data_IF_872298186510
#
_entry.id   IF_872298186510
#
_cell.length_a   1.000
_cell.length_b   1.000
_cell.length_c   1.000
_cell.angle_alpha   90.00
_cell.angle_beta   90.00
_cell.angle_gamma   90.00
#
_symmetry.space_group_name_H-M   'P 1'
#
loop_
_entity.id
_entity.type
_entity.pdbx_description
1 polymer ?
#
# COMPACT_ATOMS: atom_id res chain seq x y z
N UNK A 1 2.27 -52.55 47.85
CA UNK A 1 0.86 -52.47 47.17
C UNK A 1 0.80 -51.37 48.14
N UNK A 2 0.05 -49.96 47.60
CA UNK A 2 -0.59 -48.82 48.12
C UNK A 2 -2.26 -48.62 47.58
N UNK A 3 -2.85 -49.10 48.62
CA UNK A 3 -4.30 -49.14 48.62
C UNK A 3 -4.73 -47.58 48.62
N UNK A 4 -4.63 -47.39 47.25
CA UNK A 4 -5.46 -45.93 47.28
C UNK A 4 -6.92 -45.70 47.79
N UNK A 5 -7.24 -45.46 48.58
CA UNK A 5 -8.66 -45.09 49.27
C UNK A 5 -9.39 -43.89 48.41
N UNK A 6 -10.46 -44.36 47.83
CA UNK A 6 -11.24 -43.11 46.92
C UNK A 6 -12.59 -42.92 48.04
N UNK A 7 -12.55 -41.93 48.02
CA UNK A 7 -13.47 -41.44 49.13
C UNK A 7 -14.99 -41.22 48.22
N UNK A 8 -15.78 -41.64 48.69
CA UNK A 8 -17.37 -41.84 48.32
C UNK A 8 -17.96 -40.74 48.15
N UNK A 9 -17.62 -39.60 48.72
CA UNK A 9 -18.29 -38.11 48.87
C UNK A 9 -18.33 -37.91 47.10
N UNK A 10 -19.18 -37.52 46.41
CA UNK A 10 -19.39 -36.64 45.20
C UNK A 10 -18.82 -35.46 45.06
N UNK A 11 -18.23 -35.31 44.28
CA UNK A 11 -17.22 -33.33 44.35
C UNK A 11 -18.90 -32.68 43.85
N UNK A 12 -19.14 -31.82 44.37
CA UNK A 12 -19.79 -30.48 44.24
C UNK A 12 -19.18 -29.89 42.99
N UNK A 13 -20.30 -29.27 42.50
CA UNK A 13 -20.15 -29.15 40.62
C UNK A 13 -18.84 -27.76 41.01
N UNK A 14 -18.91 -26.93 42.07
CA UNK A 14 -17.93 -25.73 42.32
C UNK A 14 -16.88 -26.12 42.53
N UNK A 15 -16.45 -27.46 43.21
CA UNK A 15 -15.37 -28.19 43.35
C UNK A 15 -14.52 -28.82 42.06
N UNK A 16 -15.18 -29.40 41.49
CA UNK A 16 -15.62 -29.61 39.09
C UNK A 16 -14.53 -28.62 39.12
N UNK A 17 -14.84 -27.51 38.70
CA UNK A 17 -14.81 -26.17 37.92
C UNK A 17 -13.10 -25.54 39.09
N UNK A 18 -13.25 -25.53 40.14
CA UNK A 18 -12.21 -25.31 40.56
C UNK A 18 -10.53 -25.99 40.35
N UNK A 19 -11.08 -28.05 40.40
CA UNK A 19 -10.33 -28.38 39.92
C UNK A 19 -9.96 -28.59 38.50
N UNK A 20 -10.81 -28.17 37.94
CA UNK A 20 -10.54 -27.92 36.58
C UNK A 20 -10.02 -26.86 35.83
N UNK A 21 -9.71 -25.87 36.35
CA UNK A 21 -9.36 -24.20 36.74
C UNK A 21 -8.08 -24.76 36.61
N UNK A 22 -7.63 -25.37 37.96
CA UNK A 22 -6.10 -25.57 38.65
C UNK A 22 -5.49 -26.20 37.58
N UNK A 23 -6.18 -27.27 36.66
CA UNK A 23 -5.58 -28.42 35.78
C UNK A 23 -4.92 -27.62 35.07
N UNK A 24 -5.93 -27.16 34.29
CA UNK A 24 -6.06 -26.13 33.23
C UNK A 24 -4.37 -25.24 33.20
N UNK A 25 -4.43 -24.65 34.34
CA UNK A 25 -3.31 -23.88 34.60
C UNK A 25 -1.72 -24.45 34.82
N UNK A 26 -2.03 -25.51 35.49
CA UNK A 26 -0.57 -26.25 35.34
C UNK A 26 -0.47 -27.11 34.01
N UNK A 27 -0.86 -27.55 33.54
CA UNK A 27 -0.50 -27.65 32.10
C UNK A 27 -0.60 -26.81 30.89
N UNK A 28 -0.97 -25.45 30.92
CA UNK A 28 -0.44 -24.31 30.07
C UNK A 28 1.05 -23.95 30.92
N UNK A 29 1.37 -23.94 32.07
CA UNK A 29 2.85 -23.57 33.06
C UNK A 29 3.11 -24.57 32.21
N UNK A 30 3.16 -26.12 32.44
CA UNK A 30 4.30 -27.02 31.85
C UNK A 30 3.93 -27.12 30.35
N UNK A 31 3.16 -27.27 29.50
CA UNK A 31 3.04 -26.73 27.75
C UNK A 31 4.35 -25.35 27.77
N UNK A 32 3.95 -24.39 28.33
CA UNK A 32 5.18 -23.63 27.71
C UNK A 32 6.58 -23.84 28.40
N UNK A 33 6.47 -24.55 29.75
CA UNK A 33 8.16 -24.41 30.19
C UNK A 33 8.75 -25.89 29.41
N UNK A 34 7.72 -26.89 28.94
CA UNK A 34 8.85 -27.93 28.58
C UNK A 34 8.71 -28.39 27.50
N UNK A 35 7.73 -27.27 26.11
CA UNK A 35 7.34 -27.50 24.95
C UNK A 35 7.92 -26.25 24.51
N UNK A 36 7.43 -25.13 24.48
CA UNK A 36 7.15 -24.17 23.87
C UNK A 36 8.92 -23.19 23.68
N UNK A 37 9.09 -23.09 25.32
CA UNK A 37 10.61 -22.16 25.73
C UNK A 37 12.03 -23.05 25.03
N UNK A 38 12.20 -24.64 24.78
CA UNK A 38 12.87 -25.36 24.83
C UNK A 38 13.04 -25.04 23.09
N UNK A 39 12.09 -24.99 22.48
CA UNK A 39 12.04 -24.77 20.81
C UNK A 39 12.07 -23.26 20.43
N UNK A 40 12.37 -21.70 21.23
CA UNK A 40 12.25 -20.87 20.85
C UNK A 40 13.43 -20.49 20.24
N UNK A 41 14.87 -20.81 20.77
CA UNK A 41 16.16 -20.77 20.68
C UNK A 41 16.38 -21.43 19.12
N UNK A 42 15.83 -22.21 18.10
CA UNK A 42 15.63 -22.55 17.25
C UNK A 42 15.13 -21.82 16.21
N UNK A 43 13.90 -21.19 16.67
CA UNK A 43 13.12 -20.31 16.13
C UNK A 43 14.10 -19.12 15.70
N UNK A 44 14.71 -18.56 17.28
CA UNK A 44 15.56 -17.42 16.92
C UNK A 44 16.54 -17.44 16.04
N UNK A 45 17.38 -18.59 16.07
CA UNK A 45 18.42 -18.91 14.95
C UNK A 45 17.71 -18.90 13.61
N UNK A 46 16.72 -19.57 13.16
CA UNK A 46 16.36 -18.92 12.00
C UNK A 46 15.99 -18.12 11.51
N UNK A 47 15.02 -16.89 12.44
CA UNK A 47 15.12 -15.30 12.16
C UNK A 47 16.28 -14.98 11.99
N UNK A 48 17.40 -15.06 12.85
CA UNK A 48 18.98 -14.31 12.75
C UNK A 48 19.87 -14.36 11.14
N UNK A 49 19.30 -15.66 10.87
CA UNK A 49 19.75 -16.14 9.68
C UNK A 49 18.61 -15.88 8.88
N UNK A 50 17.59 -15.81 8.61
CA UNK A 50 16.76 -14.49 7.81
C UNK A 50 17.28 -12.80 7.82
N UNK A 51 17.45 -12.72 9.14
CA UNK A 51 18.03 -11.03 9.37
C UNK A 51 19.08 -10.73 8.58
N UNK A 52 20.57 -11.83 8.64
CA UNK A 52 21.52 -11.84 8.17
C UNK A 52 21.71 -11.67 6.64
N UNK A 53 20.66 -12.16 5.87
CA UNK A 53 20.61 -12.06 4.28
C UNK A 53 20.20 -10.92 4.06
N UNK A 54 19.39 -10.18 4.72
CA UNK A 54 19.11 -8.58 4.25
C UNK A 54 19.35 -7.80 5.38
N UNK A 55 20.34 -7.44 6.15
CA UNK A 55 21.06 -6.51 7.19
C UNK A 55 22.15 -5.81 5.95
N UNK A 56 22.37 -4.59 6.64
CA UNK A 56 23.33 -4.01 5.93
C UNK A 56 24.70 -4.61 6.09
N UNK A 57 25.00 -5.41 6.52
CA UNK A 57 26.38 -5.84 6.90
C UNK A 57 26.84 -7.19 5.38
N UNK A 58 26.05 -7.36 5.23
CA UNK A 58 25.63 -8.58 3.59
C UNK A 58 26.26 -7.42 2.30
N UNK A 59 27.51 -7.60 2.38
CA UNK A 59 28.26 -6.89 1.08
C UNK A 59 27.99 -7.69 -0.25
N UNK A 60 27.95 -8.57 -0.21
CA UNK A 60 27.27 -9.57 -1.43
C UNK A 60 26.13 -8.54 -2.55
N UNK A 61 27.02 -8.46 -3.69
CA UNK A 61 26.02 -8.10 -4.87
C UNK A 61 25.72 -9.37 -5.81
N UNK A 62 24.28 -8.78 -6.07
CA UNK A 62 23.70 -9.84 -6.86
C UNK A 62 23.46 -9.43 -7.68
N UNK A 63 23.91 -9.68 -9.26
CA UNK A 63 23.97 -9.57 -10.52
C UNK A 63 22.85 -10.07 -11.26
N UNK A 64 21.17 -9.81 -11.46
CA UNK A 64 19.92 -10.49 -11.81
C UNK A 64 19.51 -9.91 -13.31
N UNK A 65 19.15 -10.89 -14.26
CA UNK A 65 19.12 -10.53 -15.73
C UNK A 65 17.66 -9.79 -15.43
N UNK A 66 17.50 -9.07 -15.72
CA UNK A 66 15.84 -8.55 -15.92
C UNK A 66 15.26 -8.76 -17.61
N UNK A 67 14.08 -9.46 -17.30
CA UNK A 67 13.06 -9.54 -18.95
C UNK A 67 12.08 -9.89 -18.68
N UNK A 68 10.92 -8.98 -19.85
CA UNK A 68 9.87 -8.57 -19.60
C UNK A 68 9.16 -10.05 -19.84
N UNK A 69 8.03 -10.63 -19.23
CA UNK A 69 7.57 -12.13 -20.03
C UNK A 69 6.64 -11.34 -20.78
N UNK A 70 7.05 -12.36 -22.20
CA UNK A 70 6.31 -12.48 -23.55
C UNK A 70 6.33 -10.43 -24.04
N UNK A 71 6.53 -9.66 -23.52
CA UNK A 71 6.48 -8.55 -24.38
C UNK A 71 7.68 -8.01 -25.03
N UNK A 72 8.80 -8.50 -24.52
CA UNK A 72 10.22 -7.96 -25.01
C UNK A 72 10.13 -6.03 -24.62
N UNK A 73 9.58 -6.01 -24.34
CA UNK A 73 9.46 -4.38 -23.88
C UNK A 73 10.51 -3.87 -23.31
N UNK A 74 11.00 -4.70 -22.08
CA UNK A 74 12.26 -3.91 -21.33
C UNK A 74 13.11 -5.34 -21.08
N UNK A 75 14.25 -5.05 -20.77
CA UNK A 75 15.43 -5.96 -20.79
C UNK A 75 16.41 -5.80 -20.15
N UNK A 76 17.47 -6.12 -19.47
CA UNK A 76 18.49 -5.16 -18.78
C UNK A 76 18.82 -5.89 -17.48
N UNK A 77 20.04 -5.75 -16.59
CA UNK A 77 20.40 -6.22 -15.42
C UNK A 77 20.20 -5.00 -14.06
N UNK A 78 20.10 -5.82 -13.46
CA UNK A 78 20.05 -5.08 -11.78
C UNK A 78 20.93 -5.56 -11.03
N UNK A 79 21.75 -4.99 -10.40
CA UNK A 79 22.39 -5.33 -8.90
C UNK A 79 22.14 -5.17 -7.89
N UNK A 80 21.20 -5.96 -6.89
CA UNK A 80 21.19 -5.89 -5.72
C UNK A 80 21.96 -6.17 -4.77
N UNK A 81 22.34 -5.19 -3.51
CA UNK A 81 23.06 -5.59 -2.28
C UNK A 81 22.19 -5.27 -1.30
N UNK A 82 21.96 -6.13 -0.27
CA UNK A 82 20.93 -6.07 1.23
C UNK A 82 19.62 -5.60 0.45
N UNK A 83 18.94 -4.37 1.11
CA UNK A 83 17.61 -3.47 0.44
C UNK A 83 17.88 -2.63 -0.47
N UNK A 84 19.09 -2.24 -1.02
CA UNK A 84 19.73 -1.35 -1.86
C UNK A 84 19.33 -2.14 -3.32
N UNK A 85 19.25 -0.98 -4.57
CA UNK A 85 19.58 -1.23 -5.88
C UNK A 85 20.76 -0.55 -6.22
N UNK A 86 22.33 -1.25 -6.33
CA UNK A 86 23.16 -0.42 -6.16
C UNK A 86 23.55 -0.37 -7.77
N UNK A 87 23.02 -1.36 -9.16
CA UNK A 87 22.92 -0.96 -10.48
C UNK A 87 22.32 -1.21 -10.97
N UNK A 88 21.64 -0.68 -12.17
CA UNK A 88 20.65 -0.90 -13.22
C UNK A 88 21.17 -0.49 -14.06
N UNK A 89 21.04 -1.42 -15.27
CA UNK A 89 21.27 -1.02 -17.05
C UNK A 89 19.91 -1.69 -17.85
N UNK A 90 18.79 -1.09 -18.01
CA UNK A 90 17.80 -1.38 -19.20
C UNK A 90 17.77 -0.61 -19.87
N UNK A 91 17.16 -1.06 -20.81
CA UNK A 91 16.45 -0.97 -22.34
C UNK A 91 15.27 -0.92 -22.73
N UNK A 92 14.69 0.07 -22.61
CA UNK A 92 13.02 -0.06 -22.98
C UNK A 92 12.84 0.54 -23.80
N UNK A 93 11.39 -0.30 -24.85
CA UNK A 93 11.09 -0.40 -25.93
C UNK A 93 9.71 -0.70 -26.01
N UNK A 94 9.11 0.60 -25.70
CA UNK A 94 7.43 0.79 -25.66
C UNK A 94 6.71 1.68 -26.56
N UNK A 95 5.58 1.21 -27.90
CA UNK A 95 5.23 1.98 -28.51
C UNK A 95 4.99 3.09 -28.23
N UNK A 96 4.35 3.37 -26.95
CA UNK A 96 3.60 4.50 -26.39
C UNK A 96 5.21 5.64 -25.81
N UNK A 97 6.09 5.16 -25.88
CA UNK A 97 7.03 5.80 -25.25
C UNK A 97 8.50 5.76 -26.26
N UNK A 98 9.11 6.92 -25.99
CA UNK A 98 10.01 7.28 -26.90
C UNK A 98 9.50 7.06 -28.30
N UNK A 99 8.66 6.85 -29.13
CA UNK A 99 8.35 6.64 -30.53
C UNK A 99 8.16 5.42 -31.12
N UNK A 100 8.49 4.18 -29.88
CA UNK A 100 8.67 3.14 -29.73
C UNK A 100 10.60 2.77 -30.65
N UNK A 101 11.30 3.83 -30.19
CA UNK A 101 12.72 3.53 -29.83
C UNK A 101 13.39 2.49 -28.97
N UNK A 102 14.38 2.20 -28.60
CA UNK A 102 15.34 1.63 -27.11
C UNK A 102 15.26 3.23 -26.61
N UNK A 103 15.07 3.02 -25.06
CA UNK A 103 15.37 4.24 -24.39
C UNK A 103 16.42 3.45 -23.48
N UNK A 104 17.86 3.61 -23.66
CA UNK A 104 18.19 3.03 -22.20
C UNK A 104 18.45 3.87 -21.28
N UNK A 105 18.29 3.28 -20.12
CA UNK A 105 18.35 3.81 -18.98
C UNK A 105 19.55 3.06 -17.64
N UNK A 106 20.38 3.99 -16.98
CA UNK A 106 21.68 2.98 -16.33
C UNK A 106 21.03 4.12 -14.97
N UNK A 107 21.72 3.48 -13.83
CA UNK A 107 21.65 4.12 -12.67
C UNK A 107 23.22 4.83 -12.27
N UNK A 108 23.44 6.01 -11.73
CA UNK A 108 24.40 6.58 -11.30
C UNK A 108 24.41 6.14 -10.26
N UNK A 109 26.18 5.60 -10.68
CA UNK A 109 26.85 4.98 -9.72
C UNK A 109 27.42 6.29 -8.59
N UNK A 110 27.46 7.09 -9.09
CA UNK A 110 28.01 8.45 -7.81
C UNK A 110 26.69 8.72 -6.81
N UNK A 111 25.30 8.22 -7.16
CA UNK A 111 24.68 8.75 -6.48
C UNK A 111 24.29 7.75 -5.26
N UNK A 112 23.37 7.93 -4.42
CA UNK A 112 22.65 7.25 -3.61
C UNK A 112 21.91 6.21 -3.95
N UNK A 113 22.18 4.60 -4.03
CA UNK A 113 21.30 3.72 -4.50
C UNK A 113 19.89 4.12 -4.28
N UNK A 114 19.05 3.11 -4.97
CA UNK A 114 17.88 3.09 -4.92
C UNK A 114 17.18 1.83 -3.60
N UNK A 115 16.55 2.03 -3.11
CA UNK A 115 15.63 1.52 -1.41
C UNK A 115 14.85 0.67 -1.65
N UNK A 116 14.82 -0.78 -1.51
CA UNK A 116 13.80 -1.35 -1.78
C UNK A 116 13.34 -1.07 0.06
N UNK A 117 12.34 -0.21 0.18
CA UNK A 117 11.57 0.18 1.19
C UNK A 117 10.65 -1.19 1.78
N UNK A 118 10.63 -1.95 1.07
CA UNK A 118 9.73 -3.69 1.61
C UNK A 118 11.02 -3.94 1.91
N UNK A 119 11.86 -3.87 2.04
CA UNK A 119 12.97 -5.46 2.65
C UNK A 119 13.06 -4.43 3.96
N UNK A 120 13.09 -3.20 3.87
CA UNK A 120 13.80 -2.52 5.04
C UNK A 120 12.44 -2.90 6.75
N UNK A 121 11.27 -2.73 5.94
CA UNK A 121 9.97 -3.11 6.44
C UNK A 121 10.12 -4.10 7.04
N UNK A 122 10.71 -5.59 6.23
CA UNK A 122 11.03 -6.76 6.24
C UNK A 122 12.06 -7.20 7.51
N UNK A 123 13.33 -6.50 7.22
CA UNK A 123 14.39 -6.50 8.14
C UNK A 123 13.35 -5.76 9.83
N UNK A 124 13.24 -5.06 9.91
CA UNK A 124 12.91 -4.43 11.18
C UNK A 124 11.80 -5.15 11.67
N UNK A 125 10.82 -6.03 11.12
CA UNK A 125 9.94 -6.83 11.62
C UNK A 125 10.50 -8.23 12.44
N UNK A 126 11.87 -8.63 11.40
CA UNK A 126 12.45 -9.81 11.83
C UNK A 126 13.03 -9.29 13.06
N UNK A 127 13.81 -8.41 12.90
CA UNK A 127 14.68 -7.51 14.35
C UNK A 127 13.11 -7.47 15.92
N UNK A 128 12.14 -7.35 15.29
CA UNK A 128 11.39 -6.92 16.22
C UNK A 128 10.96 -8.62 17.11
N UNK A 129 10.62 -9.43 15.69
CA UNK A 129 10.56 -10.81 16.53
C UNK A 129 11.54 -11.78 17.32
N UNK A 130 13.16 -11.25 16.91
CA UNK A 130 13.84 -11.51 17.62
C UNK A 130 13.99 -11.04 19.29
N UNK A 131 14.34 -9.79 19.40
CA UNK A 131 13.74 -8.90 20.76
C UNK A 131 12.16 -9.79 21.46
N UNK A 132 10.85 -10.17 20.69
CA UNK A 132 10.28 -10.98 21.53
C UNK A 132 10.31 -11.43 22.05
N UNK A 133 11.01 -12.78 21.07
CA UNK A 133 11.71 -13.82 21.50
C UNK A 133 13.01 -13.55 23.08
N UNK A 134 13.56 -12.70 22.80
CA UNK A 134 14.58 -12.33 23.69
C UNK A 134 14.05 -11.94 25.31
N UNK A 135 12.73 -10.98 25.29
CA UNK A 135 12.14 -10.67 26.12
C UNK A 135 11.08 -12.24 27.20
N UNK A 136 10.71 -13.07 25.65
CA UNK A 136 10.50 -14.44 26.36
C UNK A 136 11.83 -15.48 26.98
N UNK A 137 12.75 -15.42 26.42
CA UNK A 137 13.46 -16.22 27.20
C UNK A 137 13.97 -15.98 28.19
N UNK A 138 14.24 -14.59 28.61
CA UNK A 138 15.22 -13.46 29.71
C UNK A 138 14.22 -13.73 31.09
N UNK A 139 13.31 -14.08 30.90
CA UNK A 139 12.21 -13.89 31.69
C UNK A 139 11.29 -15.52 32.25
N UNK A 140 11.84 -16.24 32.95
CA UNK A 140 11.68 -17.42 32.89
C UNK A 140 10.33 -18.13 34.07
N UNK A 141 10.06 -17.05 34.94
CA UNK A 141 8.73 -16.79 35.75
C UNK A 141 7.62 -16.15 35.23
N UNK A 142 7.25 -15.93 34.15
CA UNK A 142 6.36 -15.24 33.44
C UNK A 142 5.85 -15.72 33.65
N UNK A 143 3.95 -15.10 33.82
CA UNK A 143 2.89 -15.64 34.00
C UNK A 143 2.16 -15.91 32.93
N UNK A 144 1.64 -17.25 32.58
CA UNK A 144 0.93 -17.60 31.13
C UNK A 144 0.85 -16.43 30.26
N UNK A 145 -0.29 -15.81 30.39
CA UNK A 145 -1.38 -14.67 30.07
C UNK A 145 -0.20 -13.73 29.35
N UNK A 146 1.16 -13.22 30.52
CA UNK A 146 2.18 -12.50 29.65
C UNK A 146 2.90 -13.18 28.35
N UNK A 147 3.02 -14.56 28.65
CA UNK A 147 3.87 -14.98 27.96
C UNK A 147 3.40 -15.12 26.36
N UNK A 148 1.88 -15.71 26.66
CA UNK A 148 0.90 -15.35 25.60
C UNK A 148 1.15 -14.21 24.73
N UNK A 149 0.94 -13.14 25.42
CA UNK A 149 1.22 -11.78 24.37
C UNK A 149 2.62 -11.79 23.92
N UNK A 150 3.82 -12.31 24.56
CA UNK A 150 4.85 -12.42 23.93
C UNK A 150 5.01 -13.43 22.13
N UNK A 151 4.81 -14.55 22.83
CA UNK A 151 4.21 -15.15 21.76
C UNK A 151 3.31 -14.75 20.10
N UNK A 152 1.96 -13.89 20.59
CA UNK A 152 1.41 -13.49 19.80
C UNK A 152 2.09 -12.18 19.13
N UNK A 153 3.10 -11.19 19.74
CA UNK A 153 3.46 -10.52 19.36
C UNK A 153 4.76 -10.78 18.27
N UNK A 154 4.79 -12.04 18.67
CA UNK A 154 6.70 -13.09 17.95
C UNK A 154 5.42 -13.61 16.18
N UNK A 155 4.88 -14.20 16.53
CA UNK A 155 3.49 -13.97 15.52
C UNK A 155 3.09 -13.03 14.32
N UNK A 156 2.80 -12.24 15.14
CA UNK A 156 2.51 -10.55 14.29
C UNK A 156 3.85 -10.09 13.32
N UNK A 157 4.67 -9.91 14.26
CA UNK A 157 5.92 -9.53 13.58
C UNK A 157 6.52 -10.37 12.20
N UNK A 158 6.43 -11.79 12.52
CA UNK A 158 7.04 -12.66 11.41
C UNK A 158 5.81 -12.72 10.59
N UNK A 159 4.31 -12.49 10.93
CA UNK A 159 3.42 -12.26 9.47
C UNK A 159 3.62 -10.82 8.79
N UNK A 160 3.50 -10.30 9.80
CA UNK A 160 3.91 -8.72 8.84
C UNK A 160 5.49 -8.37 7.99
N UNK A 161 6.33 -9.33 8.45
CA UNK A 161 7.73 -9.41 7.59
C UNK A 161 7.24 -10.33 6.14
N UNK A 162 6.73 -11.50 6.54
CA UNK A 162 6.25 -11.98 5.35
C UNK A 162 5.49 -11.33 4.04
N UNK A 163 4.35 -10.76 4.68
CA UNK A 163 3.66 -9.70 3.97
C UNK A 163 4.06 -8.59 3.37
N UNK A 164 5.21 -7.77 3.82
CA UNK A 164 5.99 -6.85 3.37
C UNK A 164 6.70 -7.15 2.18
N UNK A 165 7.14 -8.78 2.05
CA UNK A 165 7.77 -9.47 0.50
C UNK A 165 6.77 -9.66 -0.28
N UNK A 166 5.34 -10.21 -0.02
CA UNK A 166 4.49 -10.10 -0.96
C UNK A 166 3.77 -9.25 -1.64
N UNK A 167 3.24 -8.17 -1.02
CA UNK A 167 2.68 -7.00 -1.17
C UNK A 167 3.39 -5.72 -0.85
N UNK A 168 3.50 -4.90 -2.01
CA UNK A 168 4.44 -3.74 -1.58
C UNK A 168 3.24 -2.44 -1.04
N UNK A 169 3.82 -1.80 0.06
CA UNK A 169 3.19 -0.75 0.61
C UNK A 169 2.88 0.51 -0.70
N UNK A 170 1.66 0.73 -1.08
CA UNK A 170 1.29 1.97 -2.43
C UNK A 170 2.36 3.09 -1.86
N UNK A 171 2.61 3.20 -0.90
CA UNK A 171 3.16 4.75 -0.30
C UNK A 171 4.42 4.53 -0.91
N UNK A 172 5.18 3.45 -1.44
CA UNK A 172 6.19 3.22 -2.29
C UNK A 172 6.39 3.21 -3.79
N UNK A 173 5.55 3.06 -3.86
CA UNK A 173 5.03 2.84 -6.02
C UNK A 173 4.17 3.72 -6.58
N UNK A 174 4.33 3.82 -7.58
CA UNK A 174 3.25 4.23 -8.30
C UNK A 174 1.82 3.92 -7.35
N UNK A 175 1.46 5.16 -7.47
CA UNK A 175 1.22 6.43 -7.86
C UNK A 175 1.34 7.39 -6.96
N UNK A 176 1.60 6.65 -5.42
CA UNK A 176 1.81 7.41 -4.64
C UNK A 176 3.29 8.63 -4.14
N UNK A 177 4.10 7.53 -4.66
CA UNK A 177 5.58 7.49 -4.54
C UNK A 177 6.26 7.90 -6.36
N UNK A 178 7.74 8.45 -6.69
CA UNK A 178 8.23 8.15 -7.94
C UNK A 178 9.95 8.74 -7.01
N UNK A 179 10.52 7.48 -7.96
CA UNK A 179 11.52 7.04 -7.75
C UNK A 179 12.32 8.32 -8.49
N UNK A 180 13.05 8.75 -7.93
CA UNK A 180 13.88 10.27 -8.35
C UNK A 180 14.28 9.83 -9.27
N UNK A 181 14.37 10.85 -10.55
CA UNK A 181 14.62 10.79 -11.64
C UNK A 181 15.98 11.02 -11.49
N UNK A 182 17.10 11.80 -11.03
CA UNK A 182 17.83 12.27 -10.90
C UNK A 182 19.02 11.27 -10.73
N UNK A 183 18.57 10.05 -10.40
CA UNK A 183 19.78 8.99 -9.86
C UNK A 183 19.62 7.93 -11.35
N UNK A 184 19.50 8.49 -12.02
CA UNK A 184 19.40 7.72 -13.74
C UNK A 184 20.01 8.35 -14.67
N UNK A 185 20.90 7.95 -15.52
CA UNK A 185 21.59 8.63 -16.82
C UNK A 185 21.26 7.67 -17.70
N UNK A 186 20.37 8.45 -19.09
CA UNK A 186 20.01 10.18 -18.90
C UNK A 186 18.79 10.47 -17.41
N UNK A 187 18.49 11.22 -17.39
CA UNK A 187 17.46 11.64 -16.43
C UNK A 187 16.44 11.38 -16.69
N UNK A 188 15.27 10.66 -15.31
CA UNK A 188 14.37 10.13 -15.68
C UNK A 188 13.31 10.94 -16.38
N UNK A 189 12.42 10.75 -17.37
CA UNK A 189 11.18 11.84 -18.17
C UNK A 189 10.31 11.73 -17.34
N UNK A 190 9.38 12.95 -16.99
CA UNK A 190 7.97 12.54 -16.68
C UNK A 190 6.98 12.02 -16.81
N UNK A 191 6.96 11.35 -18.19
CA UNK A 191 6.89 10.27 -18.93
C UNK A 191 6.79 8.90 -18.72
N UNK A 192 7.68 8.18 -18.16
CA UNK A 192 7.82 7.38 -17.48
C UNK A 192 7.35 7.14 -15.97
N UNK A 193 7.13 6.66 -15.09
CA UNK A 193 7.01 6.20 -13.60
C UNK A 193 8.16 4.54 -14.27
N UNK A 194 9.05 4.46 -13.27
CA UNK A 194 9.99 2.97 -12.99
C UNK A 194 10.06 3.05 -11.47
N UNK A 195 9.26 1.48 -10.90
CA UNK A 195 9.37 1.36 -9.58
C UNK A 195 10.07 0.01 -9.66
N UNK A 196 10.40 -0.37 -7.89
CA UNK A 196 11.13 -1.54 -7.93
C UNK A 196 10.84 -2.07 -6.81
N UNK A 197 9.68 -3.31 -6.43
CA UNK A 197 9.46 -3.85 -5.73
C UNK A 197 9.60 -5.79 -5.73
N UNK A 198 9.54 -5.97 -4.63
CA UNK A 198 9.08 -7.37 -4.36
C UNK A 198 7.71 -8.19 -4.16
N UNK A 199 7.21 -9.01 -5.58
CA UNK A 199 6.40 -9.53 -5.57
C UNK A 199 6.59 -11.23 -5.25
N UNK A 200 5.48 -12.04 -4.66
CA UNK A 200 5.82 -13.08 -4.56
C UNK A 200 7.45 -13.76 -4.95
N UNK A 201 8.78 -13.29 -3.99
CA UNK A 201 9.58 -13.72 -3.74
C UNK A 201 10.60 -13.05 -4.84
N UNK A 202 10.20 -12.65 -5.90
CA UNK A 202 10.69 -12.41 -7.36
C UNK A 202 11.08 -10.98 -7.07
N UNK A 203 12.22 -10.32 -7.80
CA UNK A 203 12.47 -8.72 -7.58
C UNK A 203 11.92 -7.96 -8.91
N UNK A 204 10.84 -7.27 -8.79
CA UNK A 204 9.76 -6.59 -10.23
C UNK A 204 10.60 -5.19 -10.14
N UNK A 205 10.53 -4.98 -11.67
CA UNK A 205 10.78 -3.51 -12.33
C UNK A 205 9.79 -3.66 -12.62
N UNK A 206 8.70 -2.70 -12.50
CA UNK A 206 7.60 -1.97 -13.07
C UNK A 206 7.63 -0.72 -13.54
N UNK A 207 7.43 -1.06 -15.10
CA UNK A 207 7.78 0.22 -16.17
C UNK A 207 6.04 0.82 -16.54
N UNK A 208 6.30 2.25 -16.37
CA UNK A 208 4.67 2.75 -16.80
C UNK A 208 4.71 3.78 -17.35
N UNK A 209 4.61 3.98 -18.97
CA UNK A 209 4.10 4.80 -19.75
C UNK A 209 3.29 5.83 -19.51
N UNK A 210 3.54 6.78 -19.39
CA UNK A 210 2.72 8.41 -19.09
C UNK A 210 2.58 9.04 -19.69
N UNK A 211 0.99 9.65 -20.10
CA UNK A 211 0.76 10.93 -20.70
C UNK A 211 0.16 11.92 -19.35
N UNK A 212 0.76 13.05 -19.73
CA UNK A 212 0.18 14.02 -18.49
C UNK A 212 -1.08 14.93 -19.22
N UNK A 213 -2.53 14.44 -18.34
CA UNK A 213 -3.88 15.12 -18.60
C UNK A 213 -3.64 16.61 -18.34
N UNK A 214 -3.92 17.36 -19.52
CA UNK A 214 -3.68 18.49 -19.49
C UNK A 214 -5.67 19.46 -19.68
N UNK A 215 -6.46 18.64 -19.76
CA UNK A 215 -7.58 19.00 -20.32
C UNK A 215 -8.00 19.40 -18.74
N UNK A 216 -8.67 20.40 -18.64
CA UNK A 216 -9.82 20.81 -17.32
C UNK A 216 -10.87 20.16 -17.71
N UNK A 217 -11.65 19.95 -17.16
CA UNK A 217 -11.39 19.98 -15.28
C UNK A 217 -10.52 18.87 -15.27
N UNK A 218 -10.65 17.85 -15.76
CA UNK A 218 -9.95 16.56 -15.06
C UNK A 218 -8.53 16.51 -14.62
N UNK A 219 -7.70 17.76 -15.45
CA UNK A 219 -6.14 17.75 -15.12
C UNK A 219 -5.96 18.46 -13.52
N UNK A 220 -7.63 18.92 -12.80
CA UNK A 220 -7.51 20.64 -11.93
C UNK A 220 -7.00 19.68 -10.15
N UNK A 221 -5.90 20.20 -9.76
CA UNK A 221 -5.99 19.74 -8.41
C UNK A 221 -7.09 20.46 -7.37
N UNK A 222 -7.85 19.82 -6.83
CA UNK A 222 -8.88 20.05 -5.76
C UNK A 222 -8.59 20.31 -4.10
N UNK A 223 -7.30 18.91 -3.95
CA UNK A 223 -7.04 18.96 -2.76
C UNK A 223 -5.13 18.80 -2.80
N UNK A 224 -4.45 19.75 -3.12
CA UNK A 224 -2.58 19.03 -3.17
C UNK A 224 -2.34 18.73 -1.73
N UNK A 225 -2.86 19.08 -0.87
CA UNK A 225 -2.26 18.15 0.45
C UNK A 225 -3.28 16.68 0.18
N UNK A 226 -4.29 16.24 0.25
CA UNK A 226 -4.16 15.07 0.41
C UNK A 226 -4.29 14.58 -1.53
N UNK A 227 -3.69 14.87 -2.26
CA UNK A 227 -3.38 14.46 -3.63
C UNK A 227 -4.75 14.05 -4.46
N UNK A 228 -5.94 15.04 -4.33
CA UNK A 228 -7.15 14.17 -5.11
C UNK A 228 -7.16 15.60 -5.72
N UNK A 229 -7.47 14.69 -6.97
CA UNK A 229 -7.96 15.40 -8.43
C UNK A 229 -9.70 15.43 -8.38
N UNK A 230 -9.92 16.62 -9.70
CA UNK A 230 -11.27 16.52 -9.83
C UNK A 230 -11.85 14.90 -10.45
N UNK A 231 -11.16 14.29 -10.72
CA UNK A 231 -11.54 13.25 -11.25
C UNK A 231 -11.84 12.30 -10.05
N UNK A 232 -10.42 12.23 -8.91
CA UNK A 232 -10.41 11.20 -8.09
C UNK A 232 -12.10 11.68 -7.18
N UNK A 233 -12.12 12.99 -6.69
CA UNK A 233 -13.33 13.07 -5.84
C UNK A 233 -14.70 13.09 -6.92
N UNK A 234 -14.58 13.16 -8.45
CA UNK A 234 -16.02 12.43 -9.00
C UNK A 234 -15.83 10.74 -8.71
N UNK A 235 -14.86 10.08 -9.02
CA UNK A 235 -15.33 9.10 -8.51
C UNK A 235 -15.58 8.67 -7.40
N UNK A 236 -14.82 9.10 -6.15
CA UNK A 236 -15.75 9.12 -4.65
C UNK A 236 -16.90 9.43 -4.35
N UNK A 237 -17.50 10.34 -5.08
CA UNK A 237 -18.79 10.66 -4.79
C UNK A 237 -19.92 9.79 -6.08
N UNK A 238 -19.04 8.91 -6.65
CA UNK A 238 -20.37 7.81 -7.78
C UNK A 238 -20.11 7.14 -6.38
N UNK A 239 -18.86 6.30 -5.37
CA UNK A 239 -19.06 5.21 -5.11
C UNK A 239 -19.65 5.45 -3.56
N UNK A 240 -20.10 6.98 -3.56
CA UNK A 240 -20.72 7.53 -2.03
C UNK A 240 -22.60 7.26 -2.46
N UNK A 241 -22.60 7.75 -3.79
CA UNK A 241 -24.37 8.08 -3.66
C UNK A 241 -24.63 7.33 -5.16
N UNK A 242 -24.72 5.98 -4.72
CA UNK A 242 -25.55 4.95 -6.25
C UNK A 242 -26.59 4.86 -6.84
N UNK A 243 -27.34 6.65 -5.85
CA UNK A 243 -28.86 6.31 -6.40
C UNK A 243 -28.90 7.40 -7.46
N UNK A 244 -27.82 8.10 -7.79
CA UNK A 244 -27.61 9.34 -8.65
C UNK A 244 -27.19 8.73 -10.28
N UNK A 245 -27.36 9.28 -11.32
CA UNK A 245 -26.80 8.99 -12.32
C UNK A 245 -25.61 9.39 -12.19
N UNK A 246 -24.40 8.94 -13.09
CA UNK A 246 -23.15 9.31 -13.13
C UNK A 246 -23.07 10.47 -13.91
N UNK A 247 -24.02 11.30 -14.79
CA UNK A 247 -24.07 12.42 -15.62
C UNK A 247 -24.19 13.38 -14.75
N UNK A 248 -25.42 13.08 -13.23
CA UNK A 248 -25.66 14.19 -12.43
C UNK A 248 -24.71 14.76 -11.84
N UNK A 249 -23.99 13.27 -11.46
CA UNK A 249 -22.65 13.29 -9.81
C UNK A 249 -21.77 14.82 -11.02
N UNK A 250 -21.47 14.31 -11.70
CA UNK A 250 -20.19 14.86 -13.13
C UNK A 250 -20.78 16.66 -12.70
N UNK A 251 -22.00 16.61 -13.11
CA UNK A 251 -22.59 17.74 -13.52
C UNK A 251 -22.96 18.86 -12.16
N UNK A 252 -23.63 18.09 -10.73
CA UNK A 252 -23.16 18.98 -9.98
C UNK A 252 -21.59 19.03 -9.04
N UNK A 253 -21.03 18.31 -9.37
CA UNK A 253 -19.20 18.65 -8.78
C UNK A 253 -18.49 19.18 -9.72
N UNK A 254 -19.15 19.43 -10.70
CA UNK A 254 -18.71 20.40 -11.94
C UNK A 254 -19.02 21.58 -11.50
N UNK A 255 -20.40 21.92 -11.47
CA UNK A 255 -20.64 23.39 -10.78
C UNK A 255 -20.42 23.59 -9.63
N UNK A 256 -19.89 22.88 -8.36
CA UNK A 256 -19.12 22.87 -7.29
C UNK A 256 -17.69 23.15 -7.21
N UNK A 257 -17.06 22.92 -8.83
CA UNK A 257 -15.69 23.75 -9.01
C UNK A 257 -15.83 24.98 -9.55
N UNK A 258 -16.43 25.24 -10.15
CA UNK A 258 -17.02 26.57 -10.67
C UNK A 258 -17.26 27.67 -9.74
N UNK A 259 -18.28 27.41 -8.74
CA UNK A 259 -18.47 28.20 -7.24
C UNK A 259 -17.25 28.65 -6.98
N UNK A 260 -16.44 27.43 -6.81
CA UNK A 260 -15.33 27.55 -5.70
C UNK A 260 -14.10 28.26 -6.46
N UNK A 261 -14.00 28.30 -7.42
CA UNK A 261 -12.75 29.09 -8.60
C UNK A 261 -13.77 30.56 -8.76
N UNK A 262 -15.11 30.78 -8.64
CA UNK A 262 -15.08 32.32 -8.08
C UNK A 262 -15.44 32.80 -7.27
N UNK A 263 -15.38 32.31 -5.85
CA UNK A 263 -15.38 32.56 -4.44
C UNK A 263 -13.49 33.16 -4.54
N UNK A 264 -12.62 31.79 -4.84
CA UNK A 264 -11.40 32.33 -4.62
C UNK A 264 -10.36 33.50 -5.50
N UNK A 265 -11.44 33.79 -6.79
CA UNK A 265 -10.99 34.91 -7.71
C UNK A 265 -11.69 36.39 -7.44
N UNK A 266 -12.29 36.33 -5.91
CA UNK A 266 -12.53 37.96 -5.92
C UNK A 266 -13.80 38.24 -6.56
N UNK A 267 -14.51 37.42 -7.16
CA UNK A 267 -15.50 38.25 -7.89
C UNK A 267 -16.58 38.07 -7.20
N UNK A 268 -16.57 38.31 -6.21
CA UNK A 268 -18.49 38.55 -5.28
C UNK A 268 -17.92 40.32 -5.23
N UNK A 269 -18.32 40.75 -5.95
CA UNK A 269 -19.04 42.38 -6.19
C UNK A 269 -20.63 41.88 -5.27
N UNK A 270 -20.33 42.51 -4.30
CA UNK A 270 -21.59 42.85 -3.75
C UNK A 270 -22.58 43.52 -4.88
N UNK A 271 -23.68 42.22 -5.03
CA UNK A 271 -25.30 42.75 -5.60
C UNK A 271 -25.79 42.59 -4.06
N UNK A 272 -25.66 43.59 -3.22
CA UNK A 272 -26.31 44.28 -2.58
C UNK A 272 -26.82 45.36 -3.16
N UNK A 273 -27.69 46.36 -3.68
CA UNK A 273 -28.53 47.36 -3.33
C UNK A 273 -29.86 47.36 -4.10
N UNK A 274 -31.07 47.23 -3.37
CA UNK A 274 -32.07 47.89 -3.84
C UNK A 274 -33.25 47.06 -4.99
N UNK A 275 -34.35 46.17 -4.44
CA UNK A 275 -35.56 46.07 -5.13
C UNK A 275 -36.32 46.27 -4.12
N UNK A 276 -37.17 47.00 -3.48
CA UNK A 276 -38.05 47.61 -2.57
C UNK A 276 -39.28 46.32 -2.89
N UNK A 277 -39.81 46.21 -1.99
CA UNK A 277 -41.06 45.20 -1.66
C UNK A 277 -42.28 46.12 -2.60
N UNK A 278 -42.56 45.01 -2.97
CA UNK A 278 -44.72 45.29 -3.14
C UNK A 278 -45.48 43.45 -3.19
N UNK A 279 -46.25 43.54 -2.63
CA UNK A 279 -47.14 42.27 -2.17
C UNK A 279 -48.05 41.32 -2.95
N UNK A 280 -47.60 40.36 -3.34
CA UNK A 280 -49.11 39.76 -3.25
C UNK A 280 -49.18 39.14 -5.03
N UNK A 281 -48.59 37.75 -5.12
CA UNK A 281 -49.74 36.93 -5.29
C UNK A 281 -49.30 35.19 -4.90
N UNK A 282 -49.86 34.58 -4.40
CA UNK A 282 -49.97 32.73 -4.26
C UNK A 282 -49.89 32.55 -5.73
N UNK A 283 -49.13 31.64 -6.53
CA UNK A 283 -49.12 30.42 -7.57
C UNK A 283 -48.44 29.39 -7.04
N UNK A 284 -48.90 28.38 -6.76
CA UNK A 284 -48.13 26.76 -6.83
C UNK A 284 -47.67 26.44 -8.30
N UNK A 285 -46.00 26.19 -8.34
CA UNK A 285 -46.16 25.90 -9.69
C UNK A 285 -44.75 24.71 -9.15
N UNK A 286 -45.17 23.71 -9.04
CA UNK A 286 -43.88 22.65 -10.38
C UNK A 286 -42.62 22.91 -9.99
N UNK A 287 -41.48 21.32 -9.61
CA UNK A 287 -40.36 21.76 -10.16
C UNK A 287 -40.22 21.39 -11.45
N UNK A 288 -39.46 23.00 -12.06
CA UNK A 288 -39.08 22.87 -13.56
C UNK A 288 -37.63 23.09 -13.15
N UNK A 289 -37.44 21.46 -13.80
CA UNK A 289 -36.35 20.99 -14.36
C UNK A 289 -35.31 22.02 -15.81
N UNK A 290 -36.21 22.42 -16.35
CA UNK A 290 -35.86 23.08 -17.29
C UNK A 290 -35.23 24.30 -18.21
N UNK A 291 -35.01 25.40 -17.09
CA UNK A 291 -34.80 26.75 -17.26
C UNK A 291 -33.59 27.46 -16.78
N UNK A 292 -32.79 26.84 -15.69
CA UNK A 292 -31.55 27.83 -15.48
C UNK A 292 -30.47 26.77 -16.08
N UNK A 293 -30.40 26.32 -17.13
CA UNK A 293 -28.83 25.82 -17.87
C UNK A 293 -28.65 26.76 -18.95
N UNK A 294 -29.01 27.69 -19.50
CA UNK A 294 -27.98 28.50 -20.43
C UNK A 294 -27.71 29.77 -20.18
N UNK A 295 -27.19 30.36 -18.55
CA UNK A 295 -26.87 31.47 -18.44
C UNK A 295 -25.70 31.87 -17.37
N UNK A 296 -24.50 30.70 -17.70
CA UNK A 296 -23.30 31.31 -16.79
C UNK A 296 -21.79 30.66 -17.54
N UNK A 297 -21.63 31.44 -18.61
CA UNK A 297 -20.39 31.59 -19.44
C UNK A 297 -19.12 32.34 -17.95
N UNK A 298 -18.85 31.80 -17.53
CA UNK A 298 -17.65 32.37 -16.76
C UNK A 298 -16.23 32.09 -17.31
N UNK A 299 -15.37 32.82 -17.55
CA UNK A 299 -14.00 32.69 -17.75
C UNK A 299 -13.72 31.98 -19.17
N UNK A 300 -13.15 32.44 -20.02
CA UNK A 300 -12.34 32.37 -21.49
C UNK A 300 -11.87 30.82 -21.53
N UNK A 301 -12.17 29.71 -20.80
CA UNK A 301 -11.14 28.49 -20.84
C UNK A 301 -12.13 27.79 -20.33
N UNK A 302 -13.20 27.42 -19.90
CA UNK A 302 -13.62 26.28 -19.29
C UNK A 302 -14.43 26.02 -20.11
N UNK A 303 -15.02 24.35 -20.33
CA UNK A 303 -15.09 23.58 -21.40
C UNK A 303 -16.79 22.96 -20.59
N UNK A 304 -17.15 23.01 -22.04
CA UNK A 304 -19.12 23.50 -22.00
C UNK A 304 -19.43 21.66 -21.37
N UNK A 305 -20.47 21.89 -20.52
CA UNK A 305 -20.55 20.48 -19.57
C UNK A 305 -20.80 19.44 -20.68
N UNK A 306 -21.80 20.01 -21.82
CA UNK A 306 -22.24 18.43 -23.17
C UNK A 306 -20.84 17.64 -23.17
N UNK A 307 -19.36 18.72 -23.39
CA UNK A 307 -17.99 18.24 -24.34
C UNK A 307 -17.66 17.31 -22.28
N UNK A 308 -17.63 17.48 -21.81
CA UNK A 308 -17.28 17.57 -20.46
C UNK A 308 -17.88 16.06 -20.37
N UNK A 309 -19.37 15.85 -20.21
CA UNK A 309 -20.01 14.73 -20.10
C UNK A 309 -19.66 13.88 -21.45
N UNK A 310 -19.28 13.73 -22.60
CA UNK A 310 -18.70 13.45 -23.45
C UNK A 310 -18.15 12.22 -23.17
N UNK A 311 -16.48 13.14 -22.83
CA UNK A 311 -15.19 12.59 -22.35
C UNK A 311 -15.37 11.68 -21.01
N UNK A 312 -16.56 11.88 -20.45
CA UNK A 312 -16.48 12.05 -18.63
C UNK A 312 -15.56 10.26 -18.60
N UNK A 313 -16.35 8.94 -19.29
CA UNK A 313 -15.82 7.84 -18.55
C UNK A 313 -14.49 7.55 -19.05
N UNK A 314 -14.54 8.32 -20.36
CA UNK A 314 -12.37 7.86 -20.42
C UNK A 314 -11.37 8.77 -19.36
N UNK A 315 -11.95 10.07 -18.66
CA UNK A 315 -11.09 10.43 -18.03
C UNK A 315 -11.28 9.43 -16.47
N UNK A 316 -12.79 9.75 -16.41
CA UNK A 316 -12.72 8.91 -15.20
C UNK A 316 -11.59 7.29 -14.59
N UNK A 317 -11.72 6.29 -15.81
CA UNK A 317 -11.85 5.31 -15.96
C UNK A 317 -9.67 5.55 -15.89
N UNK A 318 -9.42 6.62 -16.66
CA UNK A 318 -8.10 6.48 -16.67
C UNK A 318 -7.13 7.33 -16.42
N UNK A 319 -7.61 7.99 -15.63
CA UNK A 319 -7.10 9.26 -14.89
C UNK A 319 -6.77 8.65 -13.78
N UNK A 320 -5.13 9.19 -12.92
CA UNK A 320 -4.55 8.50 -12.03
C UNK A 320 -4.45 9.88 -11.62
N UNK A 321 -3.94 10.16 -10.03
CA UNK A 321 -3.36 11.74 -9.87
C UNK A 321 -1.63 10.80 -9.16
N UNK A 322 -0.67 11.12 -9.49
CA UNK A 322 0.99 10.68 -9.44
C UNK A 322 1.25 12.27 -8.78
N UNK A 323 2.59 11.87 -8.42
CA UNK A 323 3.58 12.87 -7.88
C UNK A 323 4.97 13.21 -8.80
N UNK A 324 5.24 14.46 -9.41
CA UNK A 324 6.31 14.70 -9.96
C UNK A 324 7.51 14.49 -9.07
N UNK A 325 8.77 14.88 -9.25
CA UNK A 325 10.28 14.54 -8.70
C UNK A 325 10.29 15.73 -7.45
N UNK A 326 9.52 16.62 -7.33
CA UNK A 326 9.10 17.87 -6.19
C UNK A 326 8.25 17.12 -5.60
N UNK A 327 7.71 16.26 -5.45
CA UNK A 327 6.64 15.80 -4.81
C UNK A 327 5.00 16.27 -5.12
N UNK A 328 5.29 17.30 -5.73
CA UNK A 328 3.83 18.08 -6.65
C UNK A 328 2.83 17.02 -7.56
N UNK A 329 1.45 16.77 -6.26
CA UNK A 329 0.88 16.05 -7.37
C UNK A 329 0.17 16.52 -9.06
N UNK A 330 0.04 15.70 -9.67
CA UNK A 330 -0.45 16.00 -11.46
C UNK A 330 -1.50 14.86 -11.90
N UNK A 331 -2.07 14.84 -13.21
CA UNK A 331 -2.93 13.53 -13.22
C UNK A 331 -2.21 13.04 -14.47
N UNK A 332 -2.12 11.86 -14.51
CA UNK A 332 -1.65 11.05 -15.71
C UNK A 332 -2.97 9.88 -16.67
N UNK A 333 -2.25 9.53 -17.64
CA UNK A 333 -2.80 7.99 -18.18
C UNK A 333 -1.75 7.50 -18.00
N UNK A 334 -2.30 6.11 -17.88
CA UNK A 334 -0.87 5.31 -18.16
C UNK A 334 -1.34 4.90 -19.55
N UNK A 335 -0.86 4.74 -20.67
CA UNK A 335 -0.83 4.43 -21.85
C UNK A 335 -0.01 3.19 -22.33
N UNK A 336 0.78 2.36 -21.66
CA UNK A 336 1.02 1.27 -21.47
C UNK A 336 1.93 0.75 -20.26
N UNK A 337 2.04 -0.22 -19.83
CA UNK A 337 2.65 -0.73 -18.64
C UNK A 337 3.36 -1.83 -19.02
N UNK A 338 4.72 -2.29 -18.28
CA UNK A 338 5.00 -3.44 -18.35
C UNK A 338 6.05 -4.01 -17.04
N UNK A 339 5.39 -5.38 -16.68
CA UNK A 339 6.45 -5.65 -15.17
C UNK A 339 7.54 -6.17 -15.77
N UNK A 340 8.29 -6.50 -15.06
CA UNK A 340 9.54 -7.28 -15.36
C UNK A 340 10.24 -7.85 -13.88
N UNK A 341 10.02 -9.22 -14.09
CA UNK A 341 10.33 -9.93 -12.66
C UNK A 341 12.11 -10.63 -12.88
N UNK A 342 12.78 -10.68 -11.71
CA UNK A 342 13.90 -11.48 -11.93
C UNK A 342 14.09 -12.13 -10.65
N UNK A 343 14.05 -13.50 -10.47
CA UNK A 343 14.54 -14.87 -9.57
C UNK A 343 15.45 -14.37 -8.51
N UNK A 344 15.37 -13.62 -7.62
CA UNK A 344 16.60 -13.37 -6.29
C UNK A 344 16.50 -14.55 -5.57
N UNK A 345 17.66 -15.34 -5.66
CA UNK A 345 17.71 -16.75 -5.06
C UNK A 345 17.73 -16.44 -3.12
N UNK A 346 18.26 -15.36 -2.89
CA UNK A 346 18.03 -14.45 -1.21
C UNK A 346 16.57 -14.55 -0.87
N UNK A 347 15.74 -13.53 -1.82
CA UNK A 347 14.45 -13.35 -1.95
C UNK A 347 13.69 -14.77 -1.33
N UNK A 348 13.57 -15.49 -2.61
CA UNK A 348 13.32 -16.72 -2.53
C UNK A 348 13.26 -17.18 -1.47
N UNK A 349 14.93 -17.73 -0.90
CA UNK A 349 15.22 -18.40 0.58
C UNK A 349 14.83 -17.67 1.76
N UNK A 350 14.56 -16.40 1.38
CA UNK A 350 13.90 -15.96 3.29
C UNK A 350 12.60 -15.75 3.27
N UNK A 351 11.96 -15.69 2.05
CA UNK A 351 10.54 -16.10 1.92
C UNK A 351 9.73 -17.37 2.25
N UNK A 352 10.37 -18.43 1.92
CA UNK A 352 10.43 -20.23 2.05
C UNK A 352 10.75 -19.60 3.09
N UNK A 353 11.65 -19.52 3.98
CA UNK A 353 11.94 -19.68 5.70
C UNK A 353 11.34 -18.71 6.47
N UNK A 354 10.76 -17.49 6.28
CA UNK A 354 9.28 -16.87 6.84
C UNK A 354 8.45 -17.20 7.15
N UNK A 355 8.03 -18.10 5.91
CA UNK A 355 6.54 -19.12 5.46
C UNK A 355 6.62 -20.00 6.74
N UNK A 356 7.90 -21.07 6.80
CA UNK A 356 7.93 -22.05 7.32
C UNK A 356 8.12 -21.50 9.04
N UNK A 357 8.67 -20.73 9.06
CA UNK A 357 8.90 -20.22 10.61
C UNK A 357 7.12 -19.51 10.95
N UNK A 358 6.64 -18.52 10.21
CA UNK A 358 5.40 -18.70 10.65
C UNK A 358 4.27 -19.74 10.60
N UNK A 359 4.03 -20.72 10.13
CA UNK A 359 3.70 -22.02 10.26
C UNK A 359 4.16 -22.70 11.57
N UNK A 360 4.97 -22.34 12.12
CA UNK A 360 5.50 -23.23 13.35
C UNK A 360 5.02 -22.41 14.44
N UNK A 361 4.95 -21.03 14.31
CA UNK A 361 4.77 -20.41 15.51
C UNK A 361 3.57 -19.82 15.35
N UNK A 362 2.38 -19.63 14.34
CA UNK A 362 1.49 -19.61 14.56
C UNK A 362 0.29 -20.70 14.97
N UNK A 363 1.07 -22.42 14.77
CA UNK A 363 0.68 -23.20 15.72
C UNK A 363 1.16 -22.97 16.87
N UNK A 364 2.08 -22.92 17.60
CA UNK A 364 2.57 -22.94 19.33
C UNK A 364 1.58 -21.96 19.57
N UNK A 365 1.24 -20.14 19.03
CA UNK A 365 0.27 -19.19 19.31
C UNK A 365 -1.29 -20.40 19.52
N UNK A 366 -1.54 -20.82 18.65
CA UNK A 366 -2.76 -21.78 18.66
C UNK A 366 -3.09 -22.38 19.53
N UNK A 367 -2.30 -23.56 19.80
CA UNK A 367 -2.12 -24.50 21.04
C UNK A 367 -1.98 -23.75 22.13
N UNK A 368 -1.37 -22.30 22.95
CA UNK A 368 -1.41 -21.68 23.88
C UNK A 368 -2.53 -21.28 24.14
N UNK A 369 -3.62 -20.62 22.95
CA UNK A 369 -4.71 -19.98 23.28
C UNK A 369 -5.74 -20.96 23.27
N UNK A 370 -5.23 -21.91 23.20
CA UNK A 370 -6.79 -23.01 23.09
C UNK A 370 -6.77 -23.75 24.35
N UNK A 371 -5.60 -23.45 25.02
CA UNK A 371 -4.82 -24.23 26.66
C UNK A 371 -5.55 -22.92 27.75
N UNK A 372 -5.67 -21.47 27.29
CA UNK A 372 -6.14 -20.51 28.18
C UNK A 372 -7.50 -20.60 27.96
#
# INVERSE_FOLDING_TARGET
MTTQVFSDKKLTDEQIEKAANMNKKRELAWLIKEIVRPRLPQIKEGLNSCLRQVSEDNESIFKLPLTSHKSEMLKGTISRQNYKIVGLNISIRAKSFNGGTPYDLKLKTTKKPILIRQLLDCHDRIYNAVSAIDKALEAPEVAPLVFLSYIERLSQHICAARLALDKPNPAYIFPEYRTPSAKFEPEMPQQMSLDFFVNNSELTADFQSLKHVTKKPWCTMLSRRDRLSFADHVRAQISKDRSKSVHQIIADEYQRLLDWKKRRSGIEKTSHLNEAKSPGQNTNSGTSFGSTLKSMFVSTGDISLSTLLKSASKYLEQSITYVDNRNDPYVVHILEKCEMVTSDPILLSLSIKLDSLEKVVRRIHENLKNCS
#
